data_IF_187065907729
#
_entry.id   IF_187065907729
#
_cell.length_a   1.000
_cell.length_b   1.000
_cell.length_c   1.000
_cell.angle_alpha   90.00
_cell.angle_beta   90.00
_cell.angle_gamma   90.00
#
_symmetry.space_group_name_H-M   'P 1'
#
loop_
_entity.id
_entity.type
_entity.pdbx_description
1 polymer ?
#
# COMPACT_ATOMS: atom_id res chain seq x y z
N UNK A 1 9.97 -9.00 5.44
CA UNK A 1 8.60 -8.90 5.27
C UNK A 1 8.27 -7.90 4.04
N UNK A 2 7.71 -8.78 2.97
CA UNK A 2 6.68 -7.32 2.15
C UNK A 2 5.15 -7.58 1.82
N UNK A 3 4.90 -6.79 1.78
CA UNK A 3 3.24 -6.39 2.15
C UNK A 3 3.10 -6.11 1.00
N UNK A 4 2.19 -6.60 0.38
CA UNK A 4 0.93 -6.23 -0.71
C UNK A 4 -0.37 -5.20 -0.41
N UNK A 5 -0.15 -4.32 -0.74
CA UNK A 5 -1.67 -3.65 -0.42
C UNK A 5 -2.28 -3.77 -2.09
N UNK A 6 -3.81 -4.14 -2.01
CA UNK A 6 -4.58 -4.15 -2.77
C UNK A 6 -5.93 -3.48 -2.45
N UNK A 7 -6.72 -3.23 -3.58
CA UNK A 7 -8.13 -2.81 -3.05
C UNK A 7 -8.32 -2.43 -4.85
N UNK A 8 -9.75 -1.76 -5.00
CA UNK A 8 -10.43 -1.54 -6.32
C UNK A 8 -9.68 0.27 -6.91
N UNK A 9 -9.57 0.59 -7.99
CA UNK A 9 -9.18 1.84 -8.59
C UNK A 9 -10.44 2.73 -7.58
N UNK A 10 -9.17 4.08 -7.29
CA UNK A 10 -9.56 5.02 -5.94
C UNK A 10 -10.07 4.62 -4.69
N UNK A 11 -9.98 3.28 -4.46
CA UNK A 11 -10.18 3.00 -2.99
C UNK A 11 -9.16 3.96 -1.90
N UNK A 12 -8.77 4.51 -2.52
CA UNK A 12 -7.34 5.38 -1.53
C UNK A 12 -5.77 4.48 -1.43
N UNK A 13 -5.74 3.10 -1.75
CA UNK A 13 -4.34 2.76 -1.94
C UNK A 13 -3.14 3.82 -1.43
N UNK A 14 -3.00 4.21 -2.66
CA UNK A 14 -1.90 5.24 -2.71
C UNK A 14 -1.63 6.15 -1.70
N UNK A 15 -3.20 6.79 -1.48
CA UNK A 15 -3.21 7.79 -0.14
C UNK A 15 -2.65 6.85 1.24
N UNK A 16 -2.93 5.36 1.14
CA UNK A 16 -2.39 4.28 2.83
C UNK A 16 -1.04 4.19 2.74
N UNK A 17 -0.51 3.80 1.21
CA UNK A 17 1.00 3.54 0.90
C UNK A 17 1.24 5.14 1.52
N UNK A 18 1.48 6.15 0.72
CA UNK A 18 2.10 7.48 0.77
C UNK A 18 2.44 7.71 3.11
N UNK A 19 0.91 7.55 3.65
CA UNK A 19 1.02 8.01 5.02
C UNK A 19 1.88 6.66 5.82
N UNK A 20 1.67 5.81 4.97
CA UNK A 20 2.61 4.74 5.73
C UNK A 20 4.38 4.78 5.51
N UNK A 21 4.50 5.26 4.33
CA UNK A 21 6.26 4.92 3.65
C UNK A 21 6.62 6.74 4.24
N UNK A 22 6.03 7.56 4.29
CA UNK A 22 6.09 8.77 4.66
C UNK A 22 6.60 9.34 3.21
N UNK A 23 6.78 8.70 1.92
CA UNK A 23 6.92 8.91 0.26
C UNK A 23 5.78 10.13 -0.11
N UNK A 24 6.30 10.03 -1.19
CA UNK A 24 5.79 11.26 -2.41
C UNK A 24 5.38 10.64 -3.47
N UNK A 25 4.41 9.33 -3.58
CA UNK A 25 3.99 8.67 -4.75
C UNK A 25 3.08 9.39 -5.04
N UNK A 26 2.99 9.75 -6.64
CA UNK A 26 2.01 10.65 -6.98
C UNK A 26 0.60 10.10 -6.28
N UNK A 27 -0.30 11.04 -6.35
CA UNK A 27 -1.87 10.83 -5.54
C UNK A 27 -2.59 11.96 -6.73
N UNK A 28 -3.18 10.52 -7.62
CA UNK A 28 -4.13 11.76 -8.27
C UNK A 28 -5.20 11.08 -10.05
N UNK A 29 -5.33 12.05 -10.33
CA UNK A 29 -6.17 11.27 -11.51
C UNK A 29 -5.80 10.95 -12.89
N UNK A 30 -4.16 11.78 -12.82
CA UNK A 30 -3.27 11.46 -13.90
C UNK A 30 -2.42 10.66 -13.36
N UNK A 31 -2.03 9.57 -12.65
CA UNK A 31 -1.17 8.66 -12.17
C UNK A 31 -0.44 8.28 -13.54
N UNK A 32 0.30 7.76 -14.45
CA UNK A 32 1.53 8.00 -15.33
C UNK A 32 0.47 5.96 -15.29
N UNK A 33 0.48 5.47 -16.71
CA UNK A 33 -0.24 3.85 -16.71
C UNK A 33 1.25 3.10 -16.88
N UNK A 34 2.47 3.66 -15.92
CA UNK A 34 2.93 2.61 -15.54
C UNK A 34 2.92 1.32 -15.10
N UNK A 35 3.26 0.28 -15.31
CA UNK A 35 3.07 -0.71 -14.59
C UNK A 35 3.93 -1.25 -13.07
N UNK A 36 5.18 -0.13 -12.96
CA UNK A 36 5.95 -0.26 -11.81
C UNK A 36 4.92 0.27 -10.67
N UNK A 37 5.00 -0.84 -9.49
CA UNK A 37 4.52 -0.84 -8.22
C UNK A 37 5.52 0.05 -7.79
N UNK A 38 4.69 0.97 -7.25
CA UNK A 38 5.22 1.90 -5.61
C UNK A 38 5.92 1.12 -4.63
N UNK A 39 7.06 1.06 -4.47
CA UNK A 39 7.79 0.16 -3.34
C UNK A 39 7.84 1.65 -2.44
N UNK A 40 8.15 1.02 -1.16
CA UNK A 40 8.12 1.97 0.03
C UNK A 40 8.56 0.87 0.96
N UNK A 41 9.21 1.57 2.46
CA UNK A 41 9.45 1.15 3.60
C UNK A 41 9.24 1.83 4.55
N UNK A 42 8.33 0.94 5.37
CA UNK A 42 8.52 2.03 6.92
C UNK A 42 8.54 1.80 8.07
N UNK A 43 9.36 1.95 9.08
CA UNK A 43 9.85 1.42 10.09
C UNK A 43 8.80 1.74 11.35
N UNK A 44 9.17 0.34 12.18
CA UNK A 44 8.25 -0.51 12.64
C UNK A 44 8.41 0.10 14.19
N UNK A 45 7.02 1.39 15.00
CA UNK A 45 7.74 1.92 16.23
C UNK A 45 7.22 0.71 17.17
N UNK A 46 8.11 0.65 18.11
CA UNK A 46 7.78 -0.45 19.26
C UNK A 46 8.23 0.47 20.35
N UNK A 47 7.62 0.68 21.54
CA UNK A 47 7.96 0.84 22.50
C UNK A 47 9.03 0.12 23.25
N UNK A 48 9.59 -1.06 23.30
CA UNK A 48 10.23 -2.40 23.83
C UNK A 48 12.04 -1.15 23.45
N UNK A 49 12.23 -1.01 22.32
CA UNK A 49 13.15 -0.66 21.82
C UNK A 49 13.62 0.60 22.44
N UNK A 50 13.05 1.92 22.70
CA UNK A 50 13.07 2.71 23.56
C UNK A 50 13.13 2.82 25.46
N UNK A 51 12.60 1.22 25.86
CA UNK A 51 13.13 0.65 27.06
C UNK A 51 14.36 0.38 26.95
N UNK A 52 14.85 -0.62 26.18
CA UNK A 52 16.38 -0.76 25.98
C UNK A 52 16.87 0.29 25.74
N UNK A 53 16.76 1.09 25.55
CA UNK A 53 17.85 2.32 24.85
C UNK A 53 18.05 2.67 25.95
N UNK A 54 17.06 3.09 26.70
CA UNK A 54 17.13 4.23 28.00
C UNK A 54 17.89 3.24 29.15
N UNK A 55 18.03 1.85 29.40
CA UNK A 55 19.07 0.64 29.82
C UNK A 55 20.54 0.73 29.25
N UNK A 56 20.69 0.21 27.98
CA UNK A 56 21.79 0.48 26.77
C UNK A 56 22.79 1.21 26.93
N UNK A 57 22.08 3.16 26.20
CA UNK A 57 22.68 3.45 25.71
C UNK A 57 23.49 3.46 24.15
N UNK A 58 22.91 2.66 23.24
CA UNK A 58 23.74 2.37 22.14
C UNK A 58 24.55 3.75 21.50
N UNK A 59 25.19 3.29 20.66
CA UNK A 59 25.63 4.67 19.68
C UNK A 59 24.55 4.62 18.40
N UNK A 60 23.51 3.66 18.01
CA UNK A 60 22.69 3.22 17.36
C UNK A 60 21.71 2.65 17.61
N UNK A 61 20.07 3.11 17.31
CA UNK A 61 18.91 2.38 17.69
C UNK A 61 18.44 1.81 15.84
N UNK A 62 18.56 0.69 15.75
CA UNK A 62 17.74 0.36 13.84
C UNK A 62 16.45 -0.50 14.83
N UNK A 63 15.24 0.19 14.08
CA UNK A 63 14.13 -0.56 14.18
C UNK A 63 13.99 -1.32 13.38
N UNK A 64 13.09 -2.02 13.30
CA UNK A 64 12.74 -3.42 12.01
C UNK A 64 11.87 -2.46 10.95
N UNK A 65 11.95 -3.01 10.00
CA UNK A 65 11.45 -2.27 8.73
C UNK A 65 10.57 -3.07 8.03
N UNK A 66 10.01 -2.33 7.69
CA UNK A 66 8.16 -3.36 6.24
C UNK A 66 8.09 -2.64 5.35
N UNK A 67 8.67 -3.31 3.92
CA UNK A 67 8.50 -3.14 2.75
C UNK A 67 7.07 -3.46 1.92
N UNK A 68 6.21 -2.29 1.82
CA UNK A 68 5.29 -2.42 1.22
C UNK A 68 5.13 -2.10 -0.47
N UNK A 69 4.34 -2.70 -0.64
CA UNK A 69 4.41 -2.98 -2.42
C UNK A 69 2.77 -2.17 -2.78
N UNK A 70 2.93 -1.02 -3.38
CA UNK A 70 1.27 -0.82 -3.86
C UNK A 70 1.22 -1.06 -5.08
N UNK A 71 -0.24 -2.18 -5.61
CA UNK A 71 0.28 -2.72 -7.25
C UNK A 71 -0.98 -1.96 -7.87
N UNK A 72 -0.77 -1.22 -8.75
CA UNK A 72 -2.37 -0.96 -10.09
C UNK A 72 -2.98 -2.01 -10.52
N UNK A 73 -4.19 -2.62 -10.39
CA UNK A 73 -5.20 -3.86 -10.82
C UNK A 73 -5.18 -2.74 -11.82
N UNK A 74 -5.20 -3.36 -13.43
CA UNK A 74 -5.41 -2.57 -15.01
C UNK A 74 -6.56 -2.67 -14.64
N UNK A 75 -7.86 -2.05 -15.16
CA UNK A 75 -8.55 -1.56 -15.62
C UNK A 75 -9.07 -2.14 -17.14
N UNK A 76 -9.25 -3.57 -17.05
CA UNK A 76 -9.94 -4.08 -17.95
C UNK A 76 -11.00 -5.70 -17.75
N UNK A 77 -11.93 -5.44 -18.32
CA UNK A 77 -13.40 -6.62 -18.44
C UNK A 77 -12.58 -7.75 -19.22
N UNK A 78 -11.58 -8.94 -18.77
CA UNK A 78 -10.97 -9.78 -19.63
C UNK A 78 -9.86 -10.12 -19.85
N UNK A 79 -8.82 -9.46 -19.16
CA UNK A 79 -7.37 -9.91 -19.26
C UNK A 79 -7.51 -10.63 -17.80
N UNK A 80 -7.18 -11.82 -17.30
CA UNK A 80 -7.13 -12.02 -15.93
C UNK A 80 -5.65 -11.00 -15.48
N UNK A 81 -5.13 -10.89 -13.94
CA UNK A 81 -4.32 -10.36 -13.53
C UNK A 81 -2.84 -10.79 -14.67
N UNK A 82 -1.99 -10.04 -14.61
CA UNK A 82 -1.05 -9.80 -15.13
C UNK A 82 -0.01 -10.55 -14.33
N UNK A 83 0.46 -11.44 -15.13
CA UNK A 83 1.70 -12.68 -14.98
C UNK A 83 3.03 -11.34 -13.49
N UNK A 84 2.77 -10.43 -13.79
CA UNK A 84 3.69 -9.54 -13.64
C UNK A 84 3.06 -8.78 -11.71
N UNK A 85 1.47 -8.77 -12.02
CA UNK A 85 0.93 -8.40 -10.76
C UNK A 85 1.05 -9.66 -9.96
N UNK A 86 0.70 -10.93 -10.18
CA UNK A 86 0.89 -12.15 -9.70
C UNK A 86 2.13 -12.19 -8.80
N UNK A 87 3.33 -12.06 -10.14
CA UNK A 87 4.42 -12.12 -9.06
C UNK A 87 5.02 -11.06 -7.93
N UNK A 88 4.20 -10.18 -7.98
CA UNK A 88 3.83 -9.47 -6.98
C UNK A 88 3.33 -10.13 -5.28
N UNK A 89 2.03 -10.35 -6.12
CA UNK A 89 1.12 -11.37 -5.16
C UNK A 89 2.08 -12.10 -4.12
N UNK A 90 2.92 -13.12 -5.07
CA UNK A 90 3.30 -14.19 -4.72
C UNK A 90 4.26 -14.18 -4.01
N UNK A 91 5.00 -13.03 -3.92
CA UNK A 91 6.72 -12.62 -2.94
C UNK A 91 5.65 -11.94 -1.70
N UNK A 92 4.74 -11.51 -1.76
CA UNK A 92 4.38 -11.05 -0.63
C UNK A 92 3.97 -11.70 0.68
N UNK A 93 4.12 -11.62 1.98
CA UNK A 93 3.91 -12.31 3.03
C UNK A 93 2.43 -12.22 3.59
N UNK A 94 2.29 -11.13 3.46
CA UNK A 94 0.70 -10.51 3.72
C UNK A 94 0.33 -9.37 2.19
N UNK A 95 -1.42 -9.48 2.36
CA UNK A 95 -1.83 -8.63 1.93
C UNK A 95 -3.00 -7.97 2.69
N UNK A 96 -3.11 -6.47 2.40
CA UNK A 96 -4.26 -5.43 2.67
C UNK A 96 -4.84 -5.07 1.53
N UNK A 97 -6.20 -5.54 1.99
CA UNK A 97 -7.20 -4.99 1.28
C UNK A 97 -8.09 -3.79 1.99
N UNK A 98 -7.76 -2.77 0.77
CA UNK A 98 -8.68 -1.18 0.92
C UNK A 98 -9.64 -1.69 0.62
N UNK A 99 -10.59 -1.02 1.37
CA UNK A 99 -12.23 -1.26 0.61
C UNK A 99 -12.56 0.46 1.02
N UNK A 100 -13.16 0.85 0.03
CA UNK A 100 -13.72 2.51 0.11
C UNK A 100 -15.59 2.03 1.02
N UNK A 101 -15.20 2.52 1.99
CA UNK A 101 -16.70 2.77 2.69
C UNK A 101 -16.99 4.68 3.30
N UNK A 102 -16.60 5.22 2.15
CA UNK A 102 -16.86 6.77 2.41
C UNK A 102 -17.40 7.04 1.05
N UNK A 103 -18.88 7.85 1.02
CA UNK A 103 -19.61 8.64 0.10
C UNK A 103 -18.57 9.81 -0.41
N UNK A 104 -18.49 10.22 -1.78
CA UNK A 104 -17.54 11.19 -2.48
C UNK A 104 -17.79 11.37 -3.39
N UNK A 105 -18.81 12.50 -3.98
CA UNK A 105 -19.95 12.92 -4.92
C UNK A 105 -18.66 13.11 -6.19
N UNK A 106 -17.47 13.18 -5.99
CA UNK A 106 -15.91 13.79 -6.38
C UNK A 106 -15.59 12.76 -7.35
N UNK A 107 -15.61 11.34 -6.85
CA UNK A 107 -15.49 10.03 -7.50
C UNK A 107 -16.57 9.15 -7.87
N UNK A 108 -16.51 9.54 -9.44
CA UNK A 108 -17.66 8.53 -9.85
C UNK A 108 -17.49 6.89 -9.79
N UNK A 109 -18.84 6.51 -9.05
CA UNK A 109 -19.12 5.04 -9.15
C UNK A 109 -18.35 4.11 -10.14
N UNK A 110 -17.37 3.55 -9.56
CA UNK A 110 -16.84 2.05 -10.63
C UNK A 110 -18.05 0.85 -10.61
N UNK A 111 -18.60 1.43 -11.54
CA UNK A 111 -19.92 0.45 -12.32
C UNK A 111 -20.44 -0.26 -10.60
N UNK A 112 -21.30 0.22 -9.98
CA UNK A 112 -21.65 -0.15 -8.95
C UNK A 112 -22.01 1.14 -8.21
N UNK A 113 -22.84 0.81 -7.01
CA UNK A 113 -23.41 1.81 -5.70
C UNK A 113 -21.84 1.14 -4.75
N UNK A 114 -21.33 1.84 -4.08
CA UNK A 114 -20.54 1.87 -2.83
C UNK A 114 -20.91 0.72 -1.54
N UNK A 115 -20.25 -0.51 -2.62
CA UNK A 115 -20.59 -1.65 -1.62
C UNK A 115 -18.94 -1.92 -0.87
N UNK A 116 -19.44 -2.14 0.40
CA UNK A 116 -18.04 -2.88 1.42
C UNK A 116 -17.77 -3.86 1.85
N UNK A 117 -18.97 -5.19 0.94
CA UNK A 117 -19.22 -6.40 0.80
C UNK A 117 -18.26 -7.12 0.36
#
# INVERSE_FOLDING_TARGET
MEIGIIGLPKSGKTTLFNSLTKGKAEVGAFAPTTLEPNLGVAKVPDPRLEGLEAIFKPKRTVPAEVKYVDVAIPKGKGKGLSGELLDYLSKADALIHVVRAFPEERIPDCEGSVDAV
#
